data_IF_116641281177
#
_entry.id   IF_116641281177
#
_cell.length_a   1.000
_cell.length_b   1.000
_cell.length_c   1.000
_cell.angle_alpha   90.00
_cell.angle_beta   90.00
_cell.angle_gamma   90.00
#
_symmetry.space_group_name_H-M   'P 1'
#
loop_
_entity.id
_entity.type
_entity.pdbx_description
1 polymer ?
#
# COMPACT_ATOMS: atom_id res chain seq x y z
N UNK A 1 6.74 11.85 24.41
CA UNK A 1 5.15 11.30 23.63
C UNK A 1 4.64 11.00 25.42
N UNK A 2 3.99 11.60 25.80
CA UNK A 2 3.24 11.19 27.21
C UNK A 2 2.46 9.65 26.69
N UNK A 3 2.68 9.07 28.20
CA UNK A 3 2.01 7.47 28.40
C UNK A 3 0.54 7.56 28.12
N UNK A 4 0.17 8.37 28.64
CA UNK A 4 -1.59 8.51 28.51
C UNK A 4 -1.90 9.12 26.84
N UNK A 5 -1.18 9.94 26.26
CA UNK A 5 -1.32 9.93 25.12
C UNK A 5 -1.21 9.30 24.06
N UNK A 6 -0.56 7.94 23.94
CA UNK A 6 -0.22 7.38 23.36
C UNK A 6 -1.19 5.80 23.79
N UNK A 7 -1.70 5.64 24.94
CA UNK A 7 -2.90 4.58 25.37
C UNK A 7 -3.96 5.55 24.67
N UNK A 8 -4.53 6.62 24.62
CA UNK A 8 -5.85 7.11 23.92
C UNK A 8 -5.26 6.94 22.80
N UNK A 9 -4.69 6.97 21.82
CA UNK A 9 -4.33 7.30 20.49
C UNK A 9 -4.40 5.53 19.97
N UNK A 10 -3.98 4.58 21.16
CA UNK A 10 -3.88 2.66 20.72
C UNK A 10 -5.80 2.92 20.66
N UNK A 11 -6.74 3.11 22.00
CA UNK A 11 -7.62 3.18 21.69
C UNK A 11 -8.58 3.53 20.74
N UNK A 12 -8.59 4.86 20.78
CA UNK A 12 -9.19 5.15 19.38
C UNK A 12 -8.57 5.01 17.53
N UNK A 13 -7.20 4.64 17.13
CA UNK A 13 -6.61 4.21 16.38
C UNK A 13 -6.63 2.88 16.13
N UNK A 14 -6.71 1.67 17.19
CA UNK A 14 -6.36 0.23 17.32
C UNK A 14 -5.26 -0.01 16.35
N UNK A 15 -5.12 -0.49 15.54
CA UNK A 15 -3.38 -1.04 14.88
C UNK A 15 -3.11 -0.19 13.97
N UNK A 16 -3.87 1.38 13.72
CA UNK A 16 -3.23 2.11 12.58
C UNK A 16 -2.80 3.39 13.87
N UNK A 17 -2.46 3.03 14.98
CA UNK A 17 -1.95 4.19 15.99
C UNK A 17 -0.40 4.25 15.93
N UNK A 18 0.06 3.58 15.76
CA UNK A 18 1.83 3.24 15.09
C UNK A 18 2.23 2.87 13.57
N UNK A 19 2.89 3.25 12.88
CA UNK A 19 4.21 2.54 11.83
C UNK A 19 3.68 1.32 12.12
N UNK A 20 4.42 1.31 13.27
CA UNK A 20 4.93 -0.60 13.84
C UNK A 20 3.93 -1.21 14.05
N UNK A 21 2.77 -0.81 14.74
CA UNK A 21 1.31 -1.31 14.61
C UNK A 21 0.74 -1.48 13.62
N UNK A 22 0.61 -1.00 12.83
CA UNK A 22 0.03 -1.21 11.58
C UNK A 22 0.75 -2.48 10.62
N UNK A 23 2.08 -2.28 10.20
CA UNK A 23 3.02 -3.42 9.81
C UNK A 23 3.19 -4.45 10.04
N UNK A 24 2.90 -4.75 11.79
CA UNK A 24 3.10 -6.48 12.44
C UNK A 24 0.96 -6.54 12.31
N UNK A 25 0.19 -5.47 12.02
CA UNK A 25 -0.83 -5.86 11.44
C UNK A 25 -1.17 -6.67 10.10
N UNK A 26 -0.33 -6.20 9.34
CA UNK A 26 -0.18 -6.22 8.26
C UNK A 26 0.09 -7.47 7.69
N UNK A 27 0.92 -7.82 8.45
CA UNK A 27 1.81 -8.56 8.44
C UNK A 27 1.59 -10.11 8.75
N UNK A 28 0.15 -9.80 9.98
CA UNK A 28 -0.65 -10.85 10.89
C UNK A 28 -1.31 -11.41 10.04
N UNK A 29 -2.35 -10.43 9.08
CA UNK A 29 -3.48 -10.50 7.86
C UNK A 29 -2.38 -11.21 6.87
N UNK A 30 -1.00 -11.45 6.79
CA UNK A 30 -0.81 -12.63 5.47
C UNK A 30 0.21 -11.76 4.49
N UNK A 31 0.46 -10.16 4.60
CA UNK A 31 0.81 -9.66 4.06
C UNK A 31 2.69 -10.24 4.15
N UNK A 32 3.12 -9.87 2.99
CA UNK A 32 5.10 -10.35 3.15
C UNK A 32 5.64 -8.58 3.24
N UNK A 33 6.00 -8.10 4.43
CA UNK A 33 6.67 -7.13 4.71
C UNK A 33 7.75 -6.93 5.31
N UNK A 34 9.06 -6.32 4.72
CA UNK A 34 10.47 -6.56 5.30
C UNK A 34 10.40 -5.36 6.43
N UNK A 35 11.70 -5.50 6.37
CA UNK A 35 11.96 -4.59 7.83
C UNK A 35 12.64 -2.90 6.99
N UNK A 36 12.42 -2.45 8.21
CA UNK A 36 12.65 -0.79 8.01
C UNK A 36 11.55 -0.34 7.19
N UNK A 37 10.50 -0.74 7.10
CA UNK A 37 9.28 -0.30 6.85
C UNK A 37 8.36 0.55 7.36
N UNK A 38 8.34 2.14 6.89
CA UNK A 38 7.88 3.05 7.70
C UNK A 38 6.38 3.90 7.14
N UNK A 39 4.99 3.59 7.92
CA UNK A 39 4.12 4.44 7.50
C UNK A 39 3.85 5.61 8.02
N UNK A 40 3.94 6.82 7.69
CA UNK A 40 4.17 8.07 8.13
C UNK A 40 2.88 8.31 8.59
N UNK A 41 1.89 8.10 8.18
CA UNK A 41 0.28 8.43 8.89
C UNK A 41 -0.40 7.02 8.75
N UNK A 42 -0.54 6.19 9.08
CA UNK A 42 -1.41 5.22 9.34
C UNK A 42 -2.66 5.27 9.24
N UNK A 43 -3.40 6.26 9.72
CA UNK A 43 -4.80 6.51 9.85
C UNK A 43 -5.24 7.04 9.02
N UNK A 44 -4.38 7.74 7.69
CA UNK A 44 -4.50 8.63 6.59
C UNK A 44 -4.19 7.88 5.35
N UNK A 45 -3.20 6.68 5.79
CA UNK A 45 -2.75 5.70 4.39
C UNK A 45 -3.62 4.26 4.75
N UNK A 46 -4.39 4.37 2.93
CA UNK A 46 -4.93 2.75 2.76
C UNK A 46 -4.24 1.80 2.44
N UNK A 47 -4.08 0.65 2.71
CA UNK A 47 -3.25 -0.56 2.41
C UNK A 47 -4.45 -1.42 2.41
N UNK A 48 -5.01 -2.09 0.87
CA UNK A 48 -5.91 -2.85 0.72
C UNK A 48 -5.28 -4.63 1.80
N UNK A 49 -6.75 -4.65 2.76
CA UNK A 49 -6.85 -5.09 3.56
C UNK A 49 -7.69 -6.82 3.23
N UNK A 50 -8.36 -6.63 1.87
CA UNK A 50 -9.25 -8.14 1.88
C UNK A 50 -8.19 -9.28 1.17
N UNK A 51 -7.05 -9.14 -0.01
CA UNK A 51 -6.32 -9.98 0.06
C UNK A 51 -4.68 -9.90 0.73
N UNK A 52 -4.71 -9.70 2.08
CA UNK A 52 -3.70 -9.20 2.37
C UNK A 52 -2.44 -10.06 1.63
N UNK A 53 -2.37 -11.36 1.70
CA UNK A 53 -1.16 -12.36 0.79
C UNK A 53 -1.26 -12.32 -0.78
N UNK A 54 -1.60 -10.57 -0.97
CA UNK A 54 -1.38 -10.70 -2.61
C UNK A 54 -0.65 -9.00 -2.34
N UNK A 55 0.04 -9.05 -0.95
CA UNK A 55 0.88 -7.66 -1.05
C UNK A 55 2.15 -7.81 -0.88
N UNK A 56 3.45 -7.94 -1.06
CA UNK A 56 4.48 -8.13 -0.66
C UNK A 56 5.52 -6.22 -0.67
N UNK A 57 5.65 -6.27 0.52
CA UNK A 57 7.11 -4.60 0.46
C UNK A 57 8.25 -5.34 1.02
N UNK A 58 9.08 -4.77 0.21
CA UNK A 58 10.63 -5.04 0.71
C UNK A 58 11.32 -4.48 1.72
N UNK A 59 12.32 -3.81 2.09
CA UNK A 59 13.13 -3.57 2.89
C UNK A 59 13.28 -2.19 2.83
N UNK A 60 13.17 -0.91 4.21
CA UNK A 60 13.42 -0.18 4.00
C UNK A 60 12.48 0.74 3.12
N UNK A 61 11.35 0.71 3.08
CA UNK A 61 10.03 1.49 2.19
C UNK A 61 9.58 2.39 3.00
N UNK A 62 9.48 3.33 2.35
CA UNK A 62 8.94 5.00 3.19
C UNK A 62 7.51 4.95 2.15
N UNK A 63 6.42 4.95 3.20
CA UNK A 63 4.69 4.76 2.55
C UNK A 63 4.54 6.59 3.45
N UNK A 64 4.49 7.71 2.29
CA UNK A 64 4.01 8.18 3.00
C UNK A 64 2.27 9.22 3.59
N UNK A 65 2.42 9.76 3.74
CA UNK A 65 0.28 10.22 3.72
C UNK A 65 -0.66 9.84 2.82
N UNK A 66 -1.73 9.75 2.76
CA UNK A 66 -2.56 9.36 1.94
C UNK A 66 -2.11 8.37 0.66
N UNK A 67 -1.05 8.22 0.89
CA UNK A 67 -1.34 6.73 -0.35
C UNK A 67 -2.01 5.28 -0.09
N UNK A 68 -2.49 5.29 -1.11
CA UNK A 68 -3.41 3.77 -1.18
C UNK A 68 -2.47 3.11 -2.48
N UNK A 69 -2.78 1.89 -1.59
CA UNK A 69 -2.10 0.76 -2.28
C UNK A 69 -3.98 -0.16 -2.35
N UNK A 70 -3.94 -0.87 -3.65
CA UNK A 70 -5.14 -1.37 -4.19
C UNK A 70 -4.34 -2.73 -4.65
N UNK A 71 -4.96 -3.82 -3.81
CA UNK A 71 -4.71 -5.22 -5.00
C UNK A 71 -5.92 -5.88 -5.22
N UNK A 72 -7.07 -5.27 -5.37
CA UNK A 72 -8.32 -5.53 -5.49
C UNK A 72 -9.18 -4.03 -6.81
N UNK A 73 -10.38 -4.60 -7.16
CA UNK A 73 -11.30 -3.29 -7.21
C UNK A 73 -12.73 -4.03 -7.54
N UNK A 74 -13.85 -3.03 -8.27
CA UNK A 74 -15.16 -3.57 -8.50
C UNK A 74 -15.20 -3.05 -9.57
N UNK A 75 -14.60 -2.72 -10.74
CA UNK A 75 -14.63 -2.58 -11.97
C UNK A 75 -15.49 -3.54 -13.09
N UNK A 76 -14.94 -4.94 -12.44
CA UNK A 76 -15.37 -5.94 -13.02
C UNK A 76 -17.30 -5.97 -13.06
N UNK A 77 -17.77 -5.05 -12.37
CA UNK A 77 -19.49 -5.08 -11.70
C UNK A 77 -20.24 -4.11 -13.24
N UNK A 78 -19.48 -3.87 -13.41
CA UNK A 78 -19.78 -2.73 -15.02
C UNK A 78 -19.86 -4.12 -15.98
N UNK A 79 -18.83 -4.93 -16.28
CA UNK A 79 -18.70 -6.18 -17.42
C UNK A 79 -19.64 -6.81 -16.98
N UNK A 80 -20.27 -7.48 -15.45
CA UNK A 80 -20.79 -8.29 -15.27
C UNK A 80 -22.14 -7.90 -15.34
N UNK A 81 -22.49 -7.03 -15.31
CA UNK A 81 -23.83 -6.41 -15.73
C UNK A 81 -24.09 -6.93 -17.02
N UNK A 82 -22.79 -6.55 -17.78
CA UNK A 82 -23.54 -6.86 -19.39
C UNK A 82 -23.29 -8.21 -20.36
N UNK A 83 -22.12 -9.05 -19.49
CA UNK A 83 -21.82 -10.34 -19.91
C UNK A 83 -22.32 -11.38 -19.12
N UNK A 84 -22.70 -10.99 -18.03
CA UNK A 84 -23.27 -12.06 -16.76
C UNK A 84 -21.60 -12.46 -15.96
N UNK A 85 -21.43 -13.71 -16.08
CA UNK A 85 -20.58 -14.29 -14.68
C UNK A 85 -19.14 -13.82 -15.19
N UNK A 86 -18.03 -13.29 -14.53
CA UNK A 86 -16.43 -12.70 -14.99
C UNK A 86 -16.03 -13.16 -13.66
N UNK A 87 -14.61 -13.49 -14.09
CA UNK A 87 -14.09 -13.07 -12.60
C UNK A 87 -13.10 -11.87 -11.97
N UNK A 88 -13.34 -11.32 -10.94
CA UNK A 88 -13.25 -10.13 -9.90
C UNK A 88 -11.69 -10.00 -10.42
N UNK A 89 -11.40 -8.45 -10.57
CA UNK A 89 -10.20 -7.75 -10.48
C UNK A 89 -9.51 -7.95 -9.48
N UNK A 90 -8.53 -8.72 -9.05
CA UNK A 90 -7.47 -8.68 -8.16
C UNK A 90 -6.08 -9.18 -8.10
N UNK A 91 -5.39 -8.18 -7.99
CA UNK A 91 -3.95 -8.71 -8.59
C UNK A 91 -2.77 -8.43 -7.46
N UNK A 92 -1.36 -8.96 -7.73
CA UNK A 92 -0.81 -8.45 -6.76
C UNK A 92 -0.07 -7.21 -6.73
N UNK A 93 0.30 -6.92 -5.30
CA UNK A 93 1.19 -5.57 -5.41
C UNK A 93 2.37 -5.65 -4.93
N UNK A 94 3.63 -6.11 -5.77
CA UNK A 94 5.06 -5.99 -4.96
C UNK A 94 5.91 -4.45 -5.19
N UNK A 95 6.37 -4.31 -4.28
CA UNK A 95 7.32 -3.53 -3.87
C UNK A 95 9.07 -3.65 -3.70
N UNK A 96 9.50 -3.33 -3.88
CA UNK A 96 10.93 -3.53 -4.07
C UNK A 96 11.59 -3.07 -2.72
N UNK A 97 13.04 -3.21 -2.39
CA UNK A 97 13.92 -2.47 -1.87
C UNK A 97 13.83 -0.93 -1.65
N UNK A 98 14.31 -0.13 -0.71
CA UNK A 98 14.67 1.17 -0.68
C UNK A 98 13.97 1.97 -1.84
N UNK A 99 12.37 1.98 -1.27
CA UNK A 99 11.58 2.80 -1.92
C UNK A 99 10.81 3.73 -1.24
N UNK A 100 10.82 5.37 -1.95
CA UNK A 100 9.95 6.04 -1.02
C UNK A 100 8.91 6.57 -2.58
N UNK A 101 7.35 6.49 -1.49
CA UNK A 101 5.95 6.71 -1.85
C UNK A 101 5.78 7.82 -1.60
N UNK A 102 6.05 9.09 -2.49
CA UNK A 102 5.29 10.41 -2.42
C UNK A 102 3.59 10.47 -2.32
N UNK A 103 3.62 11.42 -0.81
CA UNK A 103 1.95 11.90 -0.54
C UNK A 103 1.27 11.81 -1.97
N UNK A 104 0.04 10.74 -1.36
CA UNK A 104 -1.50 10.84 -1.92
C UNK A 104 -0.91 9.81 -3.31
N UNK A 105 -0.44 9.32 -3.25
CA UNK A 105 -0.09 8.49 -4.78
C UNK A 105 -0.95 7.31 -4.36
N UNK A 106 -1.38 6.53 -6.00
CA UNK A 106 -1.94 4.98 -5.82
C UNK A 106 -1.48 4.05 -6.21
N UNK A 107 -1.01 3.11 -5.92
CA UNK A 107 -0.43 1.93 -6.01
C UNK A 107 -1.40 1.03 -6.48
N UNK A 108 -1.68 0.44 -7.57
CA UNK A 108 -2.34 0.06 -8.43
C UNK A 108 -2.66 -1.72 -8.36
N UNK A 109 -3.35 -2.53 -8.47
CA UNK A 109 -3.08 -4.13 -8.25
C UNK A 109 -2.40 -4.09 -9.92
N UNK A 110 -1.62 -5.55 -9.62
CA UNK A 110 -0.80 -6.06 -10.73
C UNK A 110 0.84 -4.92 -10.83
N UNK A 111 1.26 -4.05 -9.75
CA UNK A 111 1.99 -3.25 -9.72
C UNK A 111 3.56 -3.93 -9.04
N UNK A 112 4.43 -4.09 -9.80
CA UNK A 112 5.86 -3.90 -9.43
C UNK A 112 6.73 -3.09 -9.61
N UNK A 113 6.90 -3.02 -8.28
CA UNK A 113 7.90 -1.77 -8.17
C UNK A 113 8.90 -2.28 -8.25
N UNK A 114 10.39 -1.85 -8.32
CA UNK A 114 11.42 -2.50 -8.36
C UNK A 114 12.61 -1.83 -7.25
N UNK A 115 13.79 -1.70 -6.99
CA UNK A 115 14.65 -2.12 -6.04
C UNK A 115 15.29 -0.08 -6.29
N UNK A 116 15.06 0.88 -5.42
CA UNK A 116 15.71 1.87 -5.39
C UNK A 116 14.73 2.70 -6.63
N UNK A 117 14.02 2.63 -5.71
CA UNK A 117 12.63 3.60 -6.45
C UNK A 117 12.05 4.93 -5.92
N UNK A 118 12.00 6.46 -6.23
CA UNK A 118 10.93 7.08 -6.30
C UNK A 118 9.71 7.14 -6.46
N UNK A 119 9.01 7.34 -6.25
CA UNK A 119 7.53 7.47 -6.53
C UNK A 119 6.73 8.92 -6.12
N UNK A 120 7.08 9.96 -6.92
CA UNK A 120 6.40 11.43 -6.88
C UNK A 120 5.00 11.35 -6.46
N UNK A 121 4.81 12.29 -5.51
CA UNK A 121 3.66 12.56 -4.99
C UNK A 121 2.26 12.86 -6.06
N UNK A 122 1.23 12.48 -5.60
CA UNK A 122 0.31 12.56 -6.68
C UNK A 122 -0.48 11.48 -7.46
N UNK A 123 1.02 10.54 -7.45
CA UNK A 123 1.13 9.80 -8.73
C UNK A 123 0.41 8.64 -8.92
N UNK A 124 -0.28 7.76 -9.98
CA UNK A 124 -0.93 6.87 -10.46
C UNK A 124 0.20 5.59 -10.63
N UNK A 125 0.30 4.61 -10.31
CA UNK A 125 1.57 4.29 -10.67
C UNK A 125 0.62 2.43 -11.20
N UNK A 126 0.80 1.71 -12.17
CA UNK A 126 0.39 0.29 -12.45
C UNK A 126 1.84 -0.18 -13.12
N UNK A 127 2.03 -1.21 -13.62
CA UNK A 127 2.48 -2.33 -14.22
C UNK A 127 4.26 -2.17 -13.40
N UNK A 128 4.76 -2.77 -14.37
CA UNK A 128 6.07 -2.99 -13.97
C UNK A 128 7.12 -1.16 -13.60
N UNK A 129 7.64 -0.86 -13.02
CA UNK A 129 8.57 0.36 -12.54
C UNK A 129 10.08 -0.57 -12.34
N UNK A 130 10.78 -0.03 -13.32
CA UNK A 130 12.31 -0.36 -13.04
C UNK A 130 13.09 0.26 -11.89
N UNK A 131 13.95 -0.92 -11.63
CA UNK A 131 15.03 -0.30 -10.60
C UNK A 131 15.35 0.49 -10.41
N UNK A 132 16.10 1.47 -9.91
CA UNK A 132 16.68 2.64 -10.06
C UNK A 132 16.21 3.88 -10.54
N UNK A 133 15.13 3.75 -10.44
CA UNK A 133 13.85 4.76 -11.26
C UNK A 133 13.46 5.97 -10.59
N UNK A 134 12.85 6.71 -11.12
CA UNK A 134 12.04 8.02 -10.61
C UNK A 134 10.76 8.21 -11.52
N UNK A 135 10.03 7.90 -11.25
CA UNK A 135 8.45 7.88 -11.57
C UNK A 135 7.51 8.59 -10.84
N UNK A 136 6.75 9.81 -11.57
CA UNK A 136 5.74 10.50 -11.44
C UNK A 136 4.90 10.57 -12.53
N UNK A 137 3.49 10.97 -12.04
CA UNK A 137 2.10 11.35 -12.99
C UNK A 137 1.16 10.54 -12.69
N UNK A 138 0.26 10.40 -13.40
CA UNK A 138 -0.71 9.52 -13.90
C UNK A 138 -0.84 9.13 -15.18
N UNK A 139 -0.57 7.87 -15.70
CA UNK A 139 -1.25 7.09 -16.73
C UNK A 139 -1.84 8.08 -17.86
#
# INVERSE_FOLDING_TARGET
>A
MNFLKQQKKKILLGHKSTSNDYVNYLRKKGASIGEGVIIYSPNHTYIDEMFPFMLTIGNNVNITQGVHILNHDFSWSVIKAKYGTIIGGVGKVVIGNNVFIGVNSIILMNTEVGDNVIIGSGSVVHGKIPANSVVAGSP
#
